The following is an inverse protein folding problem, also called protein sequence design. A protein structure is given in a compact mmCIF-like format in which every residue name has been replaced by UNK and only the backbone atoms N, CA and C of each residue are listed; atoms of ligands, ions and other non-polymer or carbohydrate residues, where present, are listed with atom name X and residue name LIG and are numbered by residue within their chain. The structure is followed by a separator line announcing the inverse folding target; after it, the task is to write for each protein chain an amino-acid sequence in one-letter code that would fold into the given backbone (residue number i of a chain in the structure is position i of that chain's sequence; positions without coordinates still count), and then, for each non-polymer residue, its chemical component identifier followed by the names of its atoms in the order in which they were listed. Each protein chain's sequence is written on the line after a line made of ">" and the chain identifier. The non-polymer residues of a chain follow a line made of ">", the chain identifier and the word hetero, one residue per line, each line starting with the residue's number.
data_IF_662090659429
#
_entry.id   IF_662090659429
#
_cell.length_a   1.000
_cell.length_b   1.000
_cell.length_c   1.000
_cell.angle_alpha   90.00
_cell.angle_beta   90.00
_cell.angle_gamma   90.00
#
_symmetry.space_group_name_H-M   'P 1'
#
loop_
_entity.id
_entity.type
_entity.pdbx_description
1 polymer ?
#
# COMPACT_ATOMS: atom_id res chain seq x y z
N UNK A 1 -62.62 64.94 31.96
CA UNK A 1 -61.39 65.75 31.61
C UNK A 1 -60.80 64.63 32.79
N UNK A 2 -59.84 64.19 32.27
CA UNK A 2 -58.82 62.88 32.44
C UNK A 2 -57.43 63.46 32.08
N UNK A 3 -56.34 64.32 32.72
CA UNK A 3 -55.06 64.48 32.66
C UNK A 3 -54.52 63.05 32.09
N UNK A 4 -53.56 63.25 30.93
CA UNK A 4 -52.77 62.97 30.90
C UNK A 4 -51.46 63.15 30.66
N UNK A 5 -51.17 63.74 31.63
CA UNK A 5 -49.27 64.41 31.45
C UNK A 5 -48.18 63.39 31.09
N UNK A 6 -48.38 63.20 29.69
CA UNK A 6 -46.84 62.78 29.78
C UNK A 6 -46.28 63.20 29.95
N UNK A 7 -45.04 62.76 31.26
CA UNK A 7 -43.68 63.52 31.36
C UNK A 7 -42.88 62.98 29.89
N UNK A 8 -42.91 63.93 29.28
CA UNK A 8 -42.05 64.15 27.68
C UNK A 8 -41.08 64.74 28.66
N UNK A 9 -39.70 63.88 29.13
CA UNK A 9 -38.49 64.74 29.32
C UNK A 9 -37.41 64.54 28.33
N UNK A 10 -37.46 65.91 27.71
CA UNK A 10 -37.12 66.90 26.87
C UNK A 10 -35.62 67.21 26.99
N UNK A 11 -34.60 66.08 26.58
CA UNK A 11 -33.10 66.16 26.86
C UNK A 11 -32.12 67.60 26.11
N UNK A 12 -32.63 68.93 26.90
CA UNK A 12 -32.14 69.81 26.59
C UNK A 12 -30.52 69.76 26.50
N UNK A 13 -29.76 70.09 25.61
CA UNK A 13 -28.63 69.98 25.44
C UNK A 13 -28.05 71.32 25.05
N UNK A 14 -27.53 72.01 26.94
CA UNK A 14 -26.81 72.97 26.48
C UNK A 14 -25.91 73.09 27.71
N UNK A 15 -24.21 73.99 27.06
CA UNK A 15 -23.37 74.12 28.23
C UNK A 15 -22.31 72.86 27.95
N UNK A 16 -21.25 72.98 28.47
CA UNK A 16 -19.78 72.03 28.28
C UNK A 16 -19.69 70.83 28.77
N UNK A 17 -21.03 70.18 28.82
CA UNK A 17 -21.22 68.79 29.51
C UNK A 17 -22.16 67.95 28.81
N UNK A 18 -22.37 68.34 27.28
CA UNK A 18 -23.56 67.59 26.47
C UNK A 18 -23.50 66.33 26.62
N UNK A 19 -22.75 65.28 27.23
CA UNK A 19 -22.78 63.69 27.40
C UNK A 19 -23.01 63.55 28.79
N UNK A 20 -22.71 64.23 29.72
CA UNK A 20 -22.56 63.16 30.93
C UNK A 20 -23.70 63.41 31.23
N UNK A 21 -23.98 62.12 32.34
CA UNK A 21 -25.18 61.58 32.60
C UNK A 21 -25.38 62.08 34.10
N UNK A 22 -26.38 62.31 34.77
CA UNK A 22 -26.82 62.65 35.93
C UNK A 22 -26.41 61.99 37.28
N UNK A 23 -25.85 62.28 38.39
CA UNK A 23 -25.26 61.45 39.07
C UNK A 23 -25.71 60.77 40.01
N UNK A 24 -27.42 60.28 39.87
CA UNK A 24 -28.12 59.40 40.06
C UNK A 24 -28.83 58.44 38.99
N UNK A 25 -28.29 58.44 37.73
CA UNK A 25 -28.95 57.93 36.67
C UNK A 25 -29.19 56.82 36.94
N UNK A 26 -28.24 55.55 37.56
CA UNK A 26 -28.45 54.52 38.05
C UNK A 26 -29.36 54.08 38.87
N UNK A 27 -30.02 54.77 39.64
CA UNK A 27 -31.35 54.57 40.37
C UNK A 27 -32.19 54.56 39.72
N UNK A 28 -32.42 55.60 38.31
CA UNK A 28 -33.65 54.72 37.63
C UNK A 28 -33.91 53.52 36.58
N UNK A 29 -32.57 52.91 37.06
CA UNK A 29 -32.71 51.38 36.38
C UNK A 29 -33.33 50.73 37.30
N UNK A 30 -34.18 49.33 37.03
CA UNK A 30 -34.62 48.83 37.80
C UNK A 30 -33.65 47.90 38.87
N UNK A 31 -33.68 47.16 40.17
CA UNK A 31 -32.32 46.45 40.50
C UNK A 31 -31.45 45.57 39.90
N UNK A 32 -32.15 44.90 39.13
CA UNK A 32 -31.38 44.04 38.62
C UNK A 32 -30.61 44.67 37.79
N UNK A 33 -30.75 45.49 36.56
CA UNK A 33 -30.16 46.43 36.30
C UNK A 33 -28.65 47.02 36.65
N UNK A 34 -29.26 47.59 38.05
CA UNK A 34 -28.20 48.69 38.61
C UNK A 34 -27.59 47.69 39.55
N UNK A 35 -27.57 46.04 40.07
CA UNK A 35 -26.69 45.48 40.15
C UNK A 35 -25.58 44.47 39.38
N UNK A 36 -25.80 44.53 38.10
CA UNK A 36 -25.23 44.49 37.11
C UNK A 36 -23.40 45.41 37.30
N UNK A 37 -22.41 44.40 37.52
CA UNK A 37 -20.94 45.31 37.66
C UNK A 37 -20.33 45.98 36.14
N UNK A 38 -21.03 45.35 34.93
CA UNK A 38 -20.66 45.93 33.33
C UNK A 38 -21.28 47.61 33.65
N UNK A 39 -22.20 47.41 34.02
CA UNK A 39 -23.09 49.25 34.25
C UNK A 39 -22.20 50.56 35.38
N UNK A 40 -21.52 49.37 36.55
CA UNK A 40 -20.98 50.53 37.17
C UNK A 40 -19.70 51.16 36.23
N UNK A 41 -19.24 50.61 35.36
CA UNK A 41 -18.28 51.50 34.90
C UNK A 41 -18.63 52.44 33.59
N UNK A 42 -19.82 52.78 33.74
CA UNK A 42 -20.49 53.75 32.42
C UNK A 42 -19.90 54.52 33.36
N UNK A 43 -19.36 56.15 32.47
CA UNK A 43 -19.07 56.87 32.97
C UNK A 43 -19.99 58.24 32.52
N UNK A 44 -20.33 57.75 30.97
CA UNK A 44 -20.89 59.03 30.11
C UNK A 44 -21.74 58.06 29.16
N UNK A 45 -22.56 58.74 28.78
CA UNK A 45 -23.48 58.29 27.25
C UNK A 45 -22.46 57.73 26.61
N UNK A 46 -21.37 58.18 25.59
CA UNK A 46 -20.52 57.82 25.00
C UNK A 46 -20.08 56.44 25.33
N UNK A 47 -19.50 56.39 26.50
CA UNK A 47 -19.27 55.03 27.52
C UNK A 47 -19.84 54.33 27.00
N UNK A 48 -21.38 54.41 27.60
CA UNK A 48 -22.26 53.49 27.48
C UNK A 48 -22.82 52.98 25.92
N UNK A 49 -23.03 53.73 25.02
CA UNK A 49 -23.09 53.60 23.73
C UNK A 49 -21.75 52.42 22.98
N UNK A 50 -20.29 53.20 23.26
CA UNK A 50 -19.36 52.62 22.99
C UNK A 50 -19.33 51.28 23.40
N UNK A 51 -19.84 50.57 24.92
CA UNK A 51 -20.33 49.20 25.32
C UNK A 51 -20.84 48.08 24.78
N UNK A 52 -22.07 49.23 24.30
CA UNK A 52 -23.41 48.15 23.90
C UNK A 52 -22.78 47.96 22.42
N UNK A 53 -22.80 48.38 21.72
CA UNK A 53 -21.78 48.48 20.22
C UNK A 53 -20.40 47.80 20.48
N UNK A 54 -19.68 47.43 21.16
CA UNK A 54 -18.59 47.00 21.15
C UNK A 54 -19.41 45.42 21.66
N UNK A 55 -20.38 45.20 22.57
CA UNK A 55 -21.13 44.37 22.70
C UNK A 55 -21.82 43.45 21.88
N UNK A 56 -22.88 44.14 21.05
CA UNK A 56 -23.50 44.04 19.82
C UNK A 56 -22.49 43.46 18.40
N UNK A 57 -21.36 44.27 18.40
CA UNK A 57 -20.22 43.71 17.45
C UNK A 57 -19.61 42.29 17.76
N UNK A 58 -18.98 42.28 19.17
CA UNK A 58 -18.98 40.89 19.68
C UNK A 58 -20.20 39.32 19.65
N UNK A 59 -21.31 39.71 20.11
CA UNK A 59 -22.34 38.97 19.14
C UNK A 59 -22.20 38.48 18.36
N UNK A 60 -22.18 39.41 16.98
CA UNK A 60 -22.34 39.65 15.74
C UNK A 60 -21.22 38.63 15.02
N UNK A 61 -20.12 39.40 15.28
CA UNK A 61 -19.13 38.93 14.56
C UNK A 61 -18.34 37.21 14.76
N UNK A 62 -18.76 37.02 16.20
CA UNK A 62 -17.71 35.77 16.26
C UNK A 62 -18.15 34.87 16.52
N UNK A 63 -19.57 34.68 16.54
CA UNK A 63 -20.94 33.57 17.20
C UNK A 63 -20.65 32.42 15.52
N UNK A 64 -20.54 31.50 15.93
CA UNK A 64 -20.95 30.49 14.88
C UNK A 64 -22.31 29.95 15.27
N UNK A 65 -23.39 30.15 14.51
CA UNK A 65 -24.64 29.35 14.89
C UNK A 65 -24.38 28.18 15.15
N UNK A 66 -24.74 27.17 16.30
CA UNK A 66 -25.07 25.87 16.68
C UNK A 66 -26.39 25.14 15.47
N UNK A 67 -26.39 24.72 14.95
CA UNK A 67 -27.38 24.22 13.84
C UNK A 67 -28.35 23.38 15.01
N UNK A 68 -29.22 23.18 15.02
CA UNK A 68 -30.11 22.29 15.70
C UNK A 68 -30.60 20.89 15.20
N UNK A 69 -31.18 20.17 15.85
CA UNK A 69 -31.00 18.46 15.56
C UNK A 69 -32.05 18.21 13.83
N UNK A 70 -32.89 19.07 13.62
CA UNK A 70 -33.49 19.31 12.20
C UNK A 70 -32.74 20.20 11.22
N UNK A 71 -31.10 20.64 11.17
CA UNK A 71 -31.06 21.70 10.74
C UNK A 71 -30.18 21.09 9.11
N UNK A 72 -30.63 21.36 8.18
CA UNK A 72 -30.38 21.24 6.62
C UNK A 72 -28.81 21.62 6.56
N UNK A 73 -28.76 20.53 5.30
CA UNK A 73 -26.99 20.84 4.91
C UNK A 73 -26.79 21.89 4.34
N UNK A 74 -26.93 23.28 4.11
CA UNK A 74 -27.03 24.70 4.01
C UNK A 74 -26.58 25.10 5.24
N UNK A 75 -27.09 24.99 6.24
CA UNK A 75 -27.01 25.76 7.41
C UNK A 75 -25.46 24.98 8.26
N UNK A 76 -25.25 23.79 7.72
CA UNK A 76 -23.65 23.43 8.56
C UNK A 76 -22.68 23.87 7.50
N UNK A 77 -23.09 24.08 6.25
CA UNK A 77 -21.94 25.01 5.42
C UNK A 77 -21.75 26.05 5.67
N UNK A 78 -22.36 26.73 6.26
CA UNK A 78 -21.79 28.17 6.66
C UNK A 78 -20.97 27.97 7.92
N UNK A 79 -21.90 26.69 8.52
CA UNK A 79 -20.19 26.56 9.76
C UNK A 79 -19.02 26.03 9.38
N UNK A 80 -19.42 25.28 8.71
CA UNK A 80 -17.60 24.72 8.10
C UNK A 80 -16.82 25.71 7.63
N UNK A 81 -17.61 26.11 6.78
CA UNK A 81 -17.13 27.51 5.86
C UNK A 81 -16.60 28.57 7.00
N UNK A 82 -17.07 28.99 8.27
CA UNK A 82 -16.67 29.63 9.35
C UNK A 82 -15.72 29.34 9.96
N UNK A 83 -15.94 28.06 10.48
CA UNK A 83 -14.35 27.04 11.09
C UNK A 83 -13.42 27.09 10.03
N UNK A 84 -13.32 26.88 8.97
CA UNK A 84 -12.06 27.27 8.00
C UNK A 84 -12.14 26.04 7.30
N UNK A 85 -13.34 25.53 6.74
CA UNK A 85 -12.95 24.09 6.04
C UNK A 85 -13.03 24.93 4.47
N UNK A 86 -11.64 24.47 3.82
CA UNK A 86 -11.63 24.75 2.64
C UNK A 86 -12.61 24.79 1.87
N UNK A 87 -12.49 26.10 0.84
CA UNK A 87 -14.04 26.22 -0.41
C UNK A 87 -14.05 24.77 -1.42
N UNK A 88 -12.87 23.88 -1.37
CA UNK A 88 -13.12 22.65 -2.80
C UNK A 88 -12.04 21.90 -1.52
N UNK A 89 -12.35 20.59 -2.40
CA UNK A 89 -11.96 19.42 -1.85
C UNK A 89 -10.04 19.52 -2.02
N UNK A 90 -9.59 19.72 -2.99
CA UNK A 90 -8.45 20.01 -3.57
C UNK A 90 -7.47 21.05 -2.30
N UNK A 91 -8.07 21.45 -2.01
CA UNK A 91 -7.13 23.17 -0.86
C UNK A 91 -6.57 22.23 0.25
N UNK A 92 -7.14 20.84 0.75
CA UNK A 92 -6.49 20.40 1.37
C UNK A 92 -4.86 20.37 1.81
N UNK A 93 -4.39 21.02 1.06
CA UNK A 93 -3.10 20.51 0.46
C UNK A 93 -2.16 19.47 0.65
N UNK A 94 -3.03 18.67 1.29
CA UNK A 94 -2.59 16.94 1.02
C UNK A 94 -1.32 16.61 -0.33
N UNK A 95 -0.50 16.19 0.27
CA UNK A 95 0.33 15.20 -0.88
C UNK A 95 0.85 14.32 -0.70
N UNK A 96 0.65 13.35 -1.77
CA UNK A 96 1.48 11.48 -1.10
C UNK A 96 2.96 11.90 -0.90
N UNK A 97 3.13 11.26 -0.29
CA UNK A 97 4.70 10.88 0.24
C UNK A 97 5.77 10.92 -0.91
N UNK A 98 6.56 11.49 -0.89
CA UNK A 98 7.54 11.52 -2.10
C UNK A 98 8.38 10.10 -2.05
N UNK A 99 8.60 9.40 -0.94
CA UNK A 99 9.42 7.53 -0.57
C UNK A 99 8.46 7.11 0.19
N UNK A 100 7.99 5.96 -0.64
CA UNK A 100 7.36 5.29 -0.25
C UNK A 100 7.77 3.65 0.24
N UNK A 101 8.02 2.93 1.04
CA UNK A 101 8.58 1.19 1.41
C UNK A 101 8.45 0.58 0.27
N UNK A 102 9.20 -0.33 -0.12
CA UNK A 102 8.71 -1.44 -1.17
C UNK A 102 7.37 -2.08 -1.11
N UNK A 103 6.60 -2.20 -2.25
CA UNK A 103 5.28 -2.67 -2.45
C UNK A 103 3.88 -2.17 -1.58
N UNK A 104 4.39 -0.60 -1.29
CA UNK A 104 3.39 0.42 -1.43
C UNK A 104 3.28 1.16 -1.79
N UNK A 105 2.21 1.34 -2.40
CA UNK A 105 2.03 2.10 -3.66
C UNK A 105 0.72 3.42 -3.84
N UNK A 106 1.49 4.61 -3.77
CA UNK A 106 -0.06 5.44 -3.67
C UNK A 106 -0.98 5.49 -4.35
N UNK A 107 -1.81 5.86 -3.74
CA UNK A 107 -3.07 5.49 -4.58
C UNK A 107 -3.62 7.07 -4.81
N UNK A 108 -3.77 7.75 -5.41
CA UNK A 108 -4.30 8.79 -6.05
C UNK A 108 -5.93 9.39 -6.09
N UNK A 109 -6.14 8.26 -6.38
CA UNK A 109 -7.93 8.06 -6.57
C UNK A 109 -8.47 7.73 -4.65
N UNK A 110 -7.93 7.59 -4.34
CA UNK A 110 -8.31 6.89 -2.64
C UNK A 110 -7.85 8.68 -2.19
N UNK A 111 -7.05 8.91 -2.23
CA UNK A 111 -6.65 10.50 -1.97
C UNK A 111 -7.73 11.52 -2.41
N UNK A 112 -8.03 11.60 -3.18
CA UNK A 112 -9.11 12.15 -3.67
C UNK A 112 -10.89 11.94 -3.27
N UNK A 113 -11.13 10.98 -3.37
CA UNK A 113 -11.93 10.15 -2.55
C UNK A 113 -11.78 10.46 -0.60
N UNK A 114 -10.95 10.45 -0.40
CA UNK A 114 -10.63 10.97 0.86
C UNK A 114 -10.50 12.54 1.14
N UNK A 115 -10.48 13.43 -0.04
CA UNK A 115 -10.55 14.87 0.42
C UNK A 115 -11.87 15.02 0.06
N UNK A 116 -12.98 14.49 -0.54
CA UNK A 116 -14.51 14.56 -1.32
C UNK A 116 -15.39 14.50 0.23
N UNK A 117 -15.00 13.62 0.57
CA UNK A 117 -15.22 12.98 1.80
C UNK A 117 -15.02 13.80 3.35
N UNK A 118 -13.74 14.30 3.25
CA UNK A 118 -13.09 14.82 4.25
C UNK A 118 -14.53 16.61 3.93
N UNK A 119 -14.42 17.01 3.23
CA UNK A 119 -15.32 17.96 2.57
C UNK A 119 -16.55 18.16 3.19
N UNK A 120 -17.04 17.11 2.10
CA UNK A 120 -18.13 16.50 2.71
C UNK A 120 -18.95 16.19 4.45
N UNK A 121 -18.28 15.90 5.15
CA UNK A 121 -17.91 15.96 6.65
C UNK A 121 -17.72 17.65 7.24
N UNK A 122 -17.31 18.50 6.74
CA UNK A 122 -17.24 19.29 7.70
C UNK A 122 -15.56 19.55 8.13
N UNK A 123 -15.01 18.61 7.24
CA UNK A 123 -13.51 18.28 9.02
C UNK A 123 -12.49 19.81 8.22
N UNK A 124 -11.57 19.99 9.74
CA UNK A 124 -11.02 21.32 9.05
C UNK A 124 -9.54 20.96 8.54
N UNK A 125 -8.79 21.48 8.18
CA UNK A 125 -7.55 21.21 7.73
C UNK A 125 -6.53 20.68 8.33
N UNK A 126 -6.05 21.06 9.71
CA UNK A 126 -5.59 19.94 10.37
C UNK A 126 -6.09 18.58 11.22
N UNK A 127 -7.07 18.66 11.07
CA UNK A 127 -7.90 17.08 11.19
C UNK A 127 -7.49 16.54 9.93
N UNK A 128 -7.91 17.05 8.86
CA UNK A 128 -7.61 16.38 7.54
C UNK A 128 -5.87 15.88 7.68
N UNK A 129 -5.72 16.77 7.99
CA UNK A 129 -3.52 16.23 7.71
C UNK A 129 -3.30 15.11 8.53
N UNK A 130 -4.18 16.02 10.16
CA UNK A 130 -3.29 14.14 11.04
C UNK A 130 -4.08 13.45 10.75
N UNK A 131 -5.43 13.01 9.75
CA UNK A 131 -6.01 11.55 9.58
C UNK A 131 -5.01 10.81 8.82
N UNK A 132 -4.99 11.58 7.62
CA UNK A 132 -4.11 11.59 7.09
C UNK A 132 -2.35 11.20 7.19
N UNK A 133 -1.80 11.67 8.07
CA UNK A 133 -0.60 11.31 8.25
C UNK A 133 -0.79 10.24 9.22
N UNK A 134 -1.56 9.92 10.41
CA UNK A 134 -1.76 8.76 10.76
C UNK A 134 -2.21 7.22 9.68
N UNK A 135 -2.93 7.50 8.85
CA UNK A 135 -3.13 6.67 7.72
C UNK A 135 -2.13 5.81 7.41
N UNK A 136 -1.34 7.14 6.88
CA UNK A 136 -0.50 6.71 5.95
C UNK A 136 1.20 6.29 7.00
N UNK A 137 1.03 6.72 8.07
CA UNK A 137 2.39 6.32 9.44
C UNK A 137 1.98 5.00 9.19
N UNK A 138 0.40 4.06 9.73
CA UNK A 138 -0.11 2.68 9.43
C UNK A 138 0.81 1.92 8.16
N UNK A 139 0.03 2.48 7.53
CA UNK A 139 0.62 1.96 6.12
C UNK A 139 2.01 1.39 5.72
N UNK A 140 2.84 2.80 6.16
CA UNK A 140 3.86 2.95 6.38
C UNK A 140 4.92 1.96 6.84
N UNK A 141 4.51 1.86 8.05
CA UNK A 141 4.75 1.04 9.64
C UNK A 141 4.34 -0.38 8.56
N UNK A 142 3.40 -0.75 8.48
CA UNK A 142 3.28 -2.43 8.21
C UNK A 142 4.20 -2.97 7.13
N UNK A 143 4.05 -2.01 6.21
CA UNK A 143 5.48 -2.54 5.20
C UNK A 143 6.64 -2.83 5.52
N UNK A 144 7.22 -1.78 6.18
CA UNK A 144 8.15 -1.91 6.97
C UNK A 144 8.59 -3.24 7.92
N UNK A 145 7.86 -3.45 8.78
CA UNK A 145 7.46 -4.42 9.45
C UNK A 145 7.43 -6.09 8.76
N UNK A 146 6.46 -5.95 7.51
CA UNK A 146 6.47 -7.10 6.46
C UNK A 146 7.81 -7.05 6.05
N UNK A 147 8.70 -6.09 5.59
CA UNK A 147 9.63 -6.02 4.92
C UNK A 147 11.21 -6.25 6.25
N UNK A 148 11.12 -6.58 7.19
CA UNK A 148 11.66 -6.55 8.73
C UNK A 148 11.75 -7.85 8.42
N UNK A 149 10.36 -8.58 9.01
CA UNK A 149 10.11 -9.92 9.36
C UNK A 149 10.32 -10.79 8.01
N UNK A 150 10.63 -10.50 6.45
CA UNK A 150 10.64 -11.10 5.35
C UNK A 150 12.72 -11.34 5.54
N UNK A 151 13.45 -10.31 5.80
CA UNK A 151 14.89 -10.47 5.89
C UNK A 151 14.78 -11.29 7.10
N UNK A 152 13.99 -11.32 8.61
CA UNK A 152 14.86 -12.60 9.44
C UNK A 152 14.45 -13.45 8.93
N UNK A 153 13.17 -13.65 8.27
CA UNK A 153 13.11 -14.99 8.08
C UNK A 153 14.27 -15.72 7.20
N UNK A 154 14.39 -14.95 6.10
CA UNK A 154 16.11 -15.03 5.36
C UNK A 154 16.85 -15.58 5.65
N UNK A 155 17.33 -14.44 6.82
CA UNK A 155 18.33 -14.69 7.57
C UNK A 155 18.32 -16.07 8.20
N UNK A 156 17.16 -16.34 8.76
CA UNK A 156 17.01 -17.45 9.97
C UNK A 156 16.98 -18.79 8.86
N UNK A 157 16.26 -19.32 7.68
CA UNK A 157 16.79 -20.06 6.54
C UNK A 157 18.17 -20.16 6.41
N UNK A 158 18.70 -19.12 5.73
CA UNK A 158 20.24 -19.05 5.69
C UNK A 158 20.94 -20.04 6.63
N UNK A 159 20.62 -19.16 7.83
CA UNK A 159 21.49 -20.48 8.98
C UNK A 159 21.36 -21.40 9.05
N UNK A 160 19.73 -21.85 9.58
CA UNK A 160 19.52 -23.07 9.14
C UNK A 160 19.70 -24.03 8.28
N UNK A 161 19.77 -23.90 6.79
CA UNK A 161 20.74 -24.41 5.59
C UNK A 161 21.97 -25.10 5.55
N UNK A 162 22.40 -23.88 6.47
CA UNK A 162 24.35 -23.67 6.21
C UNK A 162 24.77 -24.43 7.75
N UNK A 163 23.76 -24.61 8.60
CA UNK A 163 24.46 -25.46 9.72
C UNK A 163 23.93 -26.88 9.25
N UNK A 164 23.02 -27.15 8.16
CA UNK A 164 22.41 -28.31 7.63
C UNK A 164 23.64 -28.86 7.11
N UNK A 165 23.81 -28.36 5.71
CA UNK A 165 25.00 -28.53 4.94
C UNK A 165 25.74 -28.14 4.56
N UNK A 166 26.69 -27.18 5.98
CA UNK A 166 28.00 -27.09 6.58
C UNK A 166 28.82 -26.87 4.89
N UNK A 167 29.71 -27.58 4.73
CA UNK A 167 30.73 -27.05 3.24
C UNK A 167 29.43 -27.87 2.29
N UNK A 168 28.94 -28.06 2.57
CA UNK A 168 28.00 -28.55 0.72
C UNK A 168 27.18 -27.31 0.79
N UNK A 169 27.04 -26.03 1.51
CA UNK A 169 25.50 -24.74 1.26
C UNK A 169 25.86 -24.57 -0.01
N UNK A 170 27.20 -23.63 -0.74
CA UNK A 170 26.64 -23.59 -1.84
C UNK A 170 26.48 -24.52 -3.09
N UNK A 171 26.86 -25.74 -2.69
CA UNK A 171 26.54 -26.52 -4.46
C UNK A 171 24.73 -27.29 -4.23
N UNK A 172 24.53 -26.91 -2.93
CA UNK A 172 23.20 -27.54 -2.60
C UNK A 172 22.12 -26.06 -2.94
N UNK A 173 22.81 -25.20 -2.94
CA UNK A 173 21.50 -23.86 -3.08
C UNK A 173 22.21 -23.56 -4.83
N UNK A 174 23.04 -24.16 -5.27
CA UNK A 174 23.04 -24.15 -6.97
C UNK A 174 22.62 -24.80 -7.39
N UNK A 175 22.39 -26.29 -7.02
CA UNK A 175 21.18 -27.04 -7.13
C UNK A 175 20.03 -26.69 -7.20
N UNK A 176 19.30 -25.96 -6.09
CA UNK A 176 18.31 -25.44 -5.70
C UNK A 176 18.01 -24.59 -7.07
N UNK A 177 18.68 -23.36 -6.89
CA UNK A 177 18.62 -22.43 -8.26
C UNK A 177 18.18 -22.75 -9.70
N UNK A 178 18.89 -23.86 -9.58
CA UNK A 178 19.10 -24.19 -11.62
C UNK A 178 17.86 -25.20 -11.33
N UNK A 179 17.55 -25.59 -10.39
CA UNK A 179 16.18 -27.00 -10.08
C UNK A 179 15.23 -25.67 -10.78
N UNK A 180 14.81 -24.56 -9.62
CA UNK A 180 13.79 -23.63 -10.14
C UNK A 180 13.38 -22.86 -11.34
N UNK A 181 14.88 -22.58 -11.70
CA UNK A 181 15.08 -21.98 -12.77
C UNK A 181 14.16 -22.77 -14.44
N UNK A 182 14.66 -24.04 -14.21
CA UNK A 182 14.60 -24.98 -14.86
C UNK A 182 12.91 -25.22 -15.11
N UNK A 183 12.23 -24.87 -14.09
CA UNK A 183 10.61 -25.18 -14.09
C UNK A 183 10.27 -23.96 -14.10
N UNK A 184 10.49 -22.64 -13.85
CA UNK A 184 10.17 -21.24 -13.16
C UNK A 184 10.14 -20.63 -15.26
N UNK A 185 11.00 -20.82 -16.02
CA UNK A 185 11.61 -20.35 -17.17
C UNK A 185 10.51 -19.87 -18.00
N UNK A 186 9.30 -20.92 -17.96
CA UNK A 186 8.02 -20.90 -18.88
C UNK A 186 6.92 -20.82 -18.46
N UNK A 187 7.28 -20.15 -17.29
CA UNK A 187 5.78 -19.60 -16.84
C UNK A 187 5.91 -18.41 -15.74
N UNK A 188 5.38 -17.08 -15.61
CA UNK A 188 5.94 -16.12 -14.99
C UNK A 188 5.04 -16.14 -14.00
N UNK A 189 4.18 -17.25 -13.56
CA UNK A 189 3.48 -17.49 -12.23
C UNK A 189 4.08 -18.30 -11.43
N UNK A 190 4.68 -19.17 -12.32
CA UNK A 190 6.20 -20.22 -11.28
C UNK A 190 6.92 -19.33 -10.96
N UNK A 191 6.89 -18.13 -11.47
CA UNK A 191 8.46 -17.13 -11.24
C UNK A 191 8.12 -16.66 -9.66
N UNK A 192 7.18 -16.05 -10.10
CA UNK A 192 6.86 -15.64 -8.89
C UNK A 192 6.47 -16.09 -7.57
N UNK A 193 6.64 -17.86 -7.59
CA UNK A 193 7.10 -18.62 -6.68
C UNK A 193 8.08 -18.37 -5.46
N UNK A 194 9.50 -17.57 -6.53
CA UNK A 194 10.61 -17.27 -6.05
C UNK A 194 10.56 -15.97 -4.85
N UNK A 195 9.32 -15.12 -5.40
CA UNK A 195 9.48 -13.94 -4.33
C UNK A 195 8.38 -14.50 -2.98
N UNK A 196 7.65 -15.54 -3.10
CA UNK A 196 6.90 -16.05 -2.18
C UNK A 196 7.45 -17.16 -1.36
N UNK A 197 8.47 -18.03 -1.74
CA UNK A 197 8.58 -19.43 -1.27
C UNK A 197 10.06 -19.47 -1.35
N UNK A 198 11.07 -18.48 -1.80
CA UNK A 198 12.33 -18.68 -1.96
C UNK A 198 12.69 -18.32 -1.24
N UNK A 199 12.48 -17.84 0.51
CA UNK A 199 12.31 -17.76 1.62
C UNK A 199 12.72 -19.42 2.39
N UNK A 200 11.93 -20.06 2.43
CA UNK A 200 11.40 -20.76 2.92
C UNK A 200 12.07 -21.85 2.87
N UNK A 201 13.44 -21.87 4.28
CA UNK A 201 14.25 -23.62 3.83
C UNK A 201 13.38 -24.77 3.42
N UNK A 202 12.43 -24.98 3.76
CA UNK A 202 11.65 -26.36 3.63
C UNK A 202 11.85 -26.07 1.81
N UNK A 203 11.06 -25.11 0.93
CA UNK A 203 11.28 -25.48 -0.45
C UNK A 203 12.36 -25.34 -0.94
N UNK A 204 13.61 -24.54 -0.57
CA UNK A 204 14.84 -24.89 -1.20
C UNK A 204 15.33 -25.92 -1.02
N UNK A 205 15.07 -27.06 0.30
CA UNK A 205 15.42 -28.29 0.57
C UNK A 205 14.56 -28.79 -0.57
N UNK A 206 13.77 -29.07 -1.05
CA UNK A 206 12.80 -29.44 -2.26
C UNK A 206 13.58 -29.43 -2.64
N UNK A 207 14.00 -28.22 -3.62
CA UNK A 207 14.37 -27.88 -4.89
C UNK A 207 15.52 -28.08 -4.99
N UNK A 208 16.41 -28.03 -3.79
CA UNK A 208 17.81 -28.79 -3.86
C UNK A 208 17.86 -30.39 -4.37
N UNK A 209 17.17 -30.85 -3.60
CA UNK A 209 17.03 -32.41 -3.96
C UNK A 209 16.19 -32.49 -5.55
N UNK A 210 15.11 -31.83 -6.17
CA UNK A 210 15.01 -32.16 -7.29
C UNK A 210 16.45 -31.91 -8.25
N UNK A 211 16.95 -30.72 -8.12
CA UNK A 211 18.17 -30.45 -8.39
C UNK A 211 19.47 -31.65 -8.73
N UNK A 212 18.98 -31.85 -7.61
CA UNK A 212 20.49 -33.26 -7.22
C UNK A 212 20.08 -33.94 -8.30
N UNK A 213 18.39 -34.52 -7.79
CA UNK A 213 17.82 -35.74 -9.12
C UNK A 213 18.67 -35.44 -10.40
N UNK A 214 17.59 -34.14 -11.35
CA UNK A 214 18.28 -33.45 -12.28
C UNK A 214 19.71 -33.66 -12.58
N UNK A 215 20.55 -33.51 -11.78
CA UNK A 215 21.88 -33.26 -11.88
C UNK A 215 22.58 -34.79 -11.85
N UNK A 216 22.03 -35.85 -11.31
CA UNK A 216 22.63 -37.19 -11.53
C UNK A 216 21.52 -37.94 -12.97
N UNK A 217 20.45 -37.32 -13.26
CA UNK A 217 19.63 -37.86 -14.81
C UNK A 217 20.76 -37.24 -15.76
N UNK A 218 21.37 -35.95 -15.52
CA UNK A 218 22.07 -35.26 -16.48
C UNK A 218 23.57 -35.87 -16.30
N UNK A 219 23.87 -36.40 -15.45
CA UNK A 219 25.46 -37.30 -15.16
C UNK A 219 24.96 -38.23 -15.96
N UNK A 220 23.90 -39.19 -15.44
CA UNK A 220 23.81 -40.58 -16.55
C UNK A 220 23.42 -40.45 -17.98
N UNK A 221 22.93 -38.99 -18.38
CA UNK A 221 22.68 -38.51 -19.86
C UNK A 221 24.21 -38.03 -20.43
N UNK A 222 25.23 -37.44 -19.77
CA UNK A 222 26.49 -36.94 -20.48
C UNK A 222 27.64 -37.99 -20.03
N UNK A 223 27.25 -39.18 -19.41
CA UNK A 223 27.82 -40.45 -20.03
C UNK A 223 26.85 -41.40 -20.89
N UNK A 224 26.07 -40.68 -21.42
CA UNK A 224 24.98 -41.70 -22.21
C UNK A 224 24.48 -41.04 -23.19
N UNK A 225 25.04 -40.17 -24.57
CA UNK A 225 24.61 -41.27 -25.63
C UNK A 225 25.30 -42.08 -25.98
N UNK A 226 24.75 -43.10 -26.82
CA UNK A 226 25.24 -44.69 -26.15
C UNK A 226 24.75 -45.68 -25.56
N UNK A 227 23.71 -46.56 -25.51
CA UNK A 227 23.88 -47.77 -25.17
C UNK A 227 24.93 -48.13 -24.71
N UNK A 228 25.06 -48.80 -22.91
CA UNK A 228 25.87 -49.58 -22.79
C UNK A 228 26.61 -50.97 -23.27
N UNK A 229 28.15 -50.85 -24.07
CA UNK A 229 28.63 -51.76 -24.61
C UNK A 229 26.97 -53.21 -24.90
N UNK A 230 26.94 -53.26 -23.75
CA UNK A 230 26.39 -54.51 -23.36
C UNK A 230 24.77 -54.55 -23.74
N UNK A 231 24.02 -53.48 -23.34
CA UNK A 231 22.84 -53.34 -24.13
C UNK A 231 22.67 -53.32 -25.27
N UNK A 232 23.97 -52.21 -26.11
CA UNK A 232 23.90 -52.39 -27.52
C UNK A 232 24.04 -53.59 -28.20
N UNK A 233 24.62 -54.70 -27.44
CA UNK A 233 24.79 -55.90 -28.36
C UNK A 233 23.59 -56.68 -28.09
N UNK A 234 22.96 -56.64 -26.93
CA UNK A 234 21.63 -57.16 -26.76
C UNK A 234 20.45 -56.30 -27.82
N UNK A 235 20.11 -55.52 -28.14
CA UNK A 235 20.14 -54.97 -28.90
C UNK A 235 20.28 -55.43 -30.56
N UNK A 236 21.54 -55.06 -30.85
CA UNK A 236 21.91 -55.83 -32.24
C UNK A 236 21.38 -57.43 -32.27
N UNK A 237 21.96 -58.16 -31.34
CA UNK A 237 21.33 -59.14 -31.33
C UNK A 237 19.76 -59.28 -31.61
N UNK A 238 19.25 -59.01 -30.95
CA UNK A 238 17.55 -58.57 -31.25
C UNK A 238 16.88 -58.25 -32.53
N UNK A 239 17.66 -57.37 -33.25
CA UNK A 239 17.47 -57.42 -34.54
C UNK A 239 17.95 -57.73 -35.74
N UNK A 240 19.54 -58.36 -35.53
CA UNK A 240 19.70 -59.73 -36.45
C UNK A 240 18.99 -61.12 -36.05
N UNK A 241 18.20 -61.03 -34.91
CA UNK A 241 17.87 -62.48 -35.23
C UNK A 241 16.21 -62.39 -35.56
N UNK A 242 16.12 -61.12 -35.69
CA UNK A 242 14.09 -60.74 -36.14
C UNK A 242 14.16 -60.18 -37.98
N UNK A 243 14.15 -61.68 -38.64
CA UNK A 243 14.40 -61.19 -40.33
C UNK A 243 13.58 -60.69 -40.70
N UNK A 244 12.81 -60.26 -40.25
CA UNK A 244 11.52 -59.13 -40.54
C UNK A 244 11.41 -57.67 -40.41
N UNK A 245 12.85 -57.28 -39.31
CA UNK A 245 13.04 -56.29 -39.22
C UNK A 245 13.13 -54.97 -40.78
N UNK A 246 12.74 -53.88 -40.53
CA UNK A 246 12.86 -53.15 -41.39
C UNK A 246 14.71 -52.98 -41.90
N UNK A 247 15.65 -53.28 -40.95
CA UNK A 247 16.87 -53.51 -41.56
C UNK A 247 17.29 -54.16 -42.56
N UNK A 248 16.24 -55.52 -42.24
CA UNK A 248 16.65 -56.42 -43.38
C UNK A 248 15.73 -55.92 -45.30
N UNK A 249 15.01 -55.27 -44.91
CA UNK A 249 14.29 -55.21 -46.16
C UNK A 249 14.35 -53.79 -46.84
N UNK A 250 15.18 -53.40 -47.87
CA UNK A 250 15.04 -52.28 -48.49
C UNK A 250 14.45 -51.98 -48.99
N UNK A 251 12.41 -52.25 -48.90
CA UNK A 251 12.07 -51.88 -49.31
C UNK A 251 10.37 -51.60 -48.28
N UNK A 252 11.20 -51.88 -46.91
CA UNK A 252 10.50 -50.98 -46.00
C UNK A 252 10.65 -49.79 -45.64
N UNK A 253 9.55 -49.04 -45.36
CA UNK A 253 9.69 -48.13 -44.75
C UNK A 253 10.09 -47.82 -43.69
N UNK A 254 11.17 -47.29 -43.41
CA UNK A 254 12.01 -47.42 -41.82
C UNK A 254 13.13 -47.52 -42.54
N UNK A 255 13.76 -48.51 -43.80
CA UNK A 255 14.95 -48.79 -43.54
C UNK A 255 16.16 -47.75 -43.45
N UNK A 256 16.24 -46.80 -43.95
CA UNK A 256 17.62 -45.90 -44.02
C UNK A 256 17.20 -45.42 -42.81
N UNK A 257 16.06 -45.73 -41.16
CA UNK A 257 16.67 -45.33 -40.16
C UNK A 257 16.81 -46.22 -39.48
N UNK A 258 16.68 -48.00 -39.73
CA UNK A 258 16.56 -49.09 -39.19
C UNK A 258 18.39 -49.13 -39.18
N UNK A 259 18.72 -48.89 -40.77
CA UNK A 259 20.63 -48.65 -40.68
C UNK A 259 21.16 -47.78 -39.77
N UNK A 260 20.77 -46.71 -39.98
CA UNK A 260 21.19 -45.48 -39.15
C UNK A 260 21.68 -46.00 -37.44
N UNK A 261 19.92 -46.36 -37.02
CA UNK A 261 20.28 -46.93 -35.61
C UNK A 261 20.77 -48.05 -35.19
N UNK A 262 21.30 -49.50 -36.33
CA UNK A 262 22.40 -50.86 -36.38
C UNK A 262 23.50 -49.54 -36.25
N UNK A 263 23.82 -49.08 -36.88
CA UNK A 263 25.17 -48.19 -36.91
C UNK A 263 25.55 -47.63 -35.97
N UNK A 264 24.74 -46.56 -35.23
CA UNK A 264 25.07 -45.99 -33.51
C UNK A 264 25.32 -47.18 -32.62
N UNK A 265 24.27 -48.22 -33.14
CA UNK A 265 24.32 -49.32 -32.16
C UNK A 265 25.95 -49.86 -31.84
N UNK A 266 26.32 -50.30 -34.03
CA UNK A 266 28.15 -50.51 -33.55
C UNK A 266 28.69 -50.07 -33.39
N UNK A 267 28.85 -48.18 -33.37
CA UNK A 267 29.79 -47.39 -32.73
C UNK A 267 30.03 -47.13 -31.25
N UNK A 268 29.12 -47.62 -30.83
CA UNK A 268 28.67 -48.47 -29.27
C UNK A 268 29.21 -49.44 -29.02
N UNK A 269 29.50 -49.71 -29.50
CA UNK A 269 30.10 -51.73 -29.49
C UNK A 269 31.39 -51.69 -29.57
N UNK A 270 31.89 -51.42 -30.55
CA UNK A 270 33.47 -51.53 -31.34
C UNK A 270 34.13 -49.85 -31.21
N UNK A 271 33.62 -48.74 -31.10
CA UNK A 271 34.20 -47.38 -30.83
C UNK A 271 34.01 -46.71 -32.90
N UNK A 272 34.32 -45.54 -32.51
CA UNK A 272 34.41 -44.95 -34.18
C UNK A 272 35.08 -45.39 -35.04
N UNK A 273 35.62 -46.68 -34.90
CA UNK A 273 37.20 -46.49 -35.95
C UNK A 273 37.07 -48.15 -36.53
N UNK A 274 35.76 -48.20 -36.62
CA UNK A 274 35.93 -49.61 -37.91
C UNK A 274 34.40 -49.70 -38.79
N UNK A 275 34.25 -48.63 -39.13
CA UNK A 275 33.10 -48.79 -40.34
C UNK A 275 33.23 -48.68 -41.82
N UNK A 276 34.40 -48.09 -42.38
CA UNK A 276 34.99 -48.34 -43.58
C UNK A 276 36.22 -49.26 -43.83
N UNK A 277 35.10 -50.62 -44.03
CA UNK A 277 35.74 -51.18 -45.05
C UNK A 277 34.54 -52.83 -45.10
N UNK A 278 33.89 -52.99 -45.89
CA UNK A 278 33.35 -54.01 -46.88
C UNK A 278 32.25 -53.37 -47.44
#
# INVERSE_FOLDING_TARGET
>A
MSDDSGNTGEIVLSGENQYALPENWSEALPEDLRSEPSLQTVKDLPGLVKQYVNAQKMVGKDKIPVPGEGAGPEEWEDVFNRLGRPDTPDEYGLKLPEELPPGVVADEAALKEFQTLAHEAGLLPHQVKGIYDWYNGKIISAATQANQQQQEQLADAQKELKEEWKGAYDEQLRLATRAFKSFAEDDPKIAKLDESFGNNPNFIRLMARIGKAMSEDKLKGVTQSTYTPEDARSELTRIMNDPKHPYFRKEASGHAEAVAHVAKLNAAIYGDEEVLKK
#
